data_IF_517078412099
#
_entry.id   IF_517078412099
#
_cell.length_a   1.000
_cell.length_b   1.000
_cell.length_c   1.000
_cell.angle_alpha   90.00
_cell.angle_beta   90.00
_cell.angle_gamma   90.00
#
_symmetry.space_group_name_H-M   'P 1'
#
loop_
_entity.id
_entity.type
_entity.pdbx_description
1 polymer ?
#
# COMPACT_ATOMS: atom_id res chain seq x y z
N UNK A 1 -6.32 -8.99 -9.20
CA UNK A 1 -6.37 -8.17 -7.87
C UNK A 1 -6.42 -9.05 -6.60
N UNK A 2 -7.87 -9.65 -6.85
CA UNK A 2 -8.21 -10.50 -5.92
C UNK A 2 -6.96 -11.80 -5.15
N UNK A 3 -6.46 -12.17 -6.39
CA UNK A 3 -5.19 -13.17 -6.33
C UNK A 3 -4.07 -12.65 -5.75
N UNK A 4 -3.95 -10.71 -5.81
CA UNK A 4 -2.33 -10.87 -5.18
C UNK A 4 -2.92 -10.18 -3.81
N UNK A 5 -4.19 -10.06 -3.36
CA UNK A 5 -4.40 -10.36 -1.43
C UNK A 5 -3.74 -11.74 -1.32
N UNK A 6 -4.50 -12.73 -1.75
CA UNK A 6 -3.60 -13.86 -1.21
C UNK A 6 -2.68 -13.94 -1.23
N UNK A 7 -1.59 -13.95 -2.48
CA UNK A 7 -0.62 -13.64 -2.43
C UNK A 7 0.47 -12.96 -1.09
N UNK A 8 -0.17 -11.86 -1.22
CA UNK A 8 0.52 -11.21 -0.03
C UNK A 8 0.54 -11.61 1.30
N UNK A 9 -0.99 -12.15 1.88
CA UNK A 9 -0.89 -12.57 2.79
C UNK A 9 -0.36 -13.83 3.20
N UNK A 10 0.18 -14.83 2.25
CA UNK A 10 0.96 -16.01 1.95
C UNK A 10 2.58 -15.25 2.20
N UNK A 11 2.59 -14.51 2.04
CA UNK A 11 4.13 -14.00 2.01
C UNK A 11 4.40 -13.16 3.00
N UNK A 12 3.19 -12.54 3.75
CA UNK A 12 3.48 -11.76 4.84
C UNK A 12 3.48 -13.05 6.14
N UNK A 13 2.44 -14.25 6.17
CA UNK A 13 2.43 -15.41 6.96
C UNK A 13 4.31 -16.03 7.00
N UNK A 14 4.73 -16.07 5.30
CA UNK A 14 5.97 -17.18 5.51
C UNK A 14 7.07 -16.05 6.82
N UNK A 15 7.05 -14.37 6.27
CA UNK A 15 7.58 -13.50 6.97
C UNK A 15 7.57 -13.45 8.01
N UNK A 16 6.21 -13.91 8.87
CA UNK A 16 6.31 -13.43 9.99
C UNK A 16 5.31 -11.93 10.74
N UNK A 17 5.24 -11.16 9.25
CA UNK A 17 3.92 -10.23 9.52
C UNK A 17 2.58 -10.65 9.40
N UNK A 18 1.77 -9.39 10.22
CA UNK A 18 0.54 -10.33 10.07
C UNK A 18 -0.53 -9.16 9.14
N UNK A 19 -0.70 -9.71 7.81
CA UNK A 19 -1.96 -9.19 7.04
C UNK A 19 -3.36 -8.80 7.45
N UNK A 20 -3.99 -8.05 7.35
CA UNK A 20 -5.36 -7.79 7.76
C UNK A 20 -6.09 -7.26 6.41
N UNK A 21 -7.07 -8.21 5.39
CA UNK A 21 -8.04 -7.55 4.70
C UNK A 21 -8.81 -6.39 5.03
N UNK A 22 -9.27 -5.82 4.46
CA UNK A 22 -10.51 -5.04 4.61
C UNK A 22 -10.38 -4.43 5.91
N UNK A 23 -9.51 -3.38 6.39
CA UNK A 23 -8.97 -3.17 7.74
C UNK A 23 -9.89 -1.89 7.56
N UNK A 24 -10.92 -1.84 8.74
CA UNK A 24 -12.03 -0.71 9.29
C UNK A 24 -10.87 0.32 10.02
N UNK A 25 -11.01 1.71 9.54
CA UNK A 25 -10.32 2.27 10.60
C UNK A 25 -11.36 2.76 11.49
N UNK A 26 -11.41 3.56 12.70
CA UNK A 26 -12.33 4.28 13.87
C UNK A 26 -13.00 5.22 13.36
N UNK A 27 -13.24 5.84 11.98
CA UNK A 27 -13.82 6.33 11.60
C UNK A 27 -14.79 5.85 10.18
N UNK A 28 -14.78 4.39 10.23
CA UNK A 28 -15.60 3.40 9.50
C UNK A 28 -15.01 3.31 7.82
N UNK A 29 -14.33 4.25 7.70
CA UNK A 29 -13.73 4.13 6.36
C UNK A 29 -13.03 2.44 6.62
N UNK A 30 -12.92 1.62 5.01
CA UNK A 30 -11.60 0.75 4.61
C UNK A 30 -10.83 0.96 4.12
N UNK A 31 -9.69 0.09 4.62
CA UNK A 31 -8.25 -0.13 3.65
C UNK A 31 -7.83 -1.72 3.17
N UNK A 32 -7.77 -1.51 1.86
CA UNK A 32 -7.95 -2.77 1.69
C UNK A 32 -7.28 -4.07 1.98
N UNK A 33 -6.06 -3.24 2.66
CA UNK A 33 -5.46 -4.68 3.20
C UNK A 33 -4.24 -3.86 4.21
N UNK A 34 -3.91 -4.32 5.26
CA UNK A 34 -3.04 -3.35 6.08
C UNK A 34 -2.37 -4.53 6.37
N UNK A 35 -0.92 -4.65 6.96
CA UNK A 35 0.50 -5.22 7.21
C UNK A 35 1.42 -4.44 8.14
N UNK A 36 1.03 -5.72 9.23
CA UNK A 36 1.15 -5.31 10.96
C UNK A 36 2.65 -6.56 11.28
N UNK A 37 4.00 -5.63 12.10
CA UNK A 37 4.88 -6.16 12.64
C UNK A 37 4.86 -6.64 13.97
N UNK A 38 3.97 -7.00 14.53
CA UNK A 38 3.75 -7.46 16.06
C UNK A 38 2.56 -5.82 16.27
N UNK A 39 2.51 -4.72 17.34
CA UNK A 39 1.83 -3.88 16.97
C UNK A 39 1.99 -2.62 15.71
N UNK A 40 3.28 -2.94 15.36
CA UNK A 40 3.68 -2.29 14.31
C UNK A 40 3.08 -1.99 13.27
N UNK A 41 2.57 -0.59 12.74
CA UNK A 41 1.84 -0.19 11.58
C UNK A 41 2.89 -0.13 10.27
N UNK A 42 2.84 -1.26 9.77
CA UNK A 42 4.29 -1.24 8.98
C UNK A 42 3.39 -0.76 7.66
N UNK A 43 2.35 -1.15 7.51
CA UNK A 43 2.01 -1.01 5.24
C UNK A 43 0.31 -0.89 5.20
N UNK A 44 -0.24 0.23 4.75
CA UNK A 44 -1.47 0.34 3.90
C UNK A 44 -1.28 -0.43 2.69
N UNK A 45 -2.15 -0.72 1.84
CA UNK A 45 -2.27 -1.36 0.93
C UNK A 45 -3.40 -1.09 -0.30
N UNK A 46 -4.17 -0.42 -1.02
CA UNK A 46 -5.13 -0.05 -1.61
C UNK A 46 -4.92 -0.51 -3.09
N UNK A 47 -5.99 -1.21 -3.76
CA UNK A 47 -6.20 -1.66 -5.15
C UNK A 47 -7.23 -0.53 -6.06
N UNK A 48 -6.62 0.21 -6.65
CA UNK A 48 -7.61 1.17 -7.26
C UNK A 48 -7.81 1.07 -8.89
N UNK A 49 -8.86 0.83 -8.91
CA UNK A 49 -9.66 -0.34 -10.47
C UNK A 49 -10.29 1.74 -11.24
N UNK A 50 -10.39 3.02 -10.58
CA UNK A 50 -11.03 3.88 -11.34
C UNK A 50 -10.19 4.51 -11.74
N UNK A 51 -9.87 4.97 -12.99
CA UNK A 51 -9.25 5.76 -14.01
C UNK A 51 -9.60 7.20 -13.53
N UNK A 52 -10.66 7.32 -13.79
CA UNK A 52 -11.25 8.86 -13.83
C UNK A 52 -11.36 9.43 -12.50
N UNK A 53 -11.03 8.51 -11.54
CA UNK A 53 -11.08 9.41 -9.93
C UNK A 53 -10.20 8.76 -9.50
N UNK A 54 -8.50 8.24 -10.21
CA UNK A 54 -7.77 7.99 -9.53
C UNK A 54 -6.28 8.84 -8.85
N UNK A 55 -6.99 10.31 -9.20
CA UNK A 55 -5.60 11.20 -8.51
C UNK A 55 -6.87 11.70 -7.37
N UNK A 56 -8.09 11.68 -7.02
CA UNK A 56 -8.76 11.75 -6.20
C UNK A 56 -8.88 10.75 -5.08
N UNK A 57 -8.70 9.51 -5.86
CA UNK A 57 -8.75 7.92 -4.80
C UNK A 57 -7.63 8.07 -4.36
N UNK A 58 -5.99 8.27 -4.56
CA UNK A 58 -4.87 8.58 -3.86
C UNK A 58 -4.94 9.34 -3.03
N UNK A 59 -5.16 10.43 -3.31
CA UNK A 59 -5.18 11.64 -1.96
C UNK A 59 -6.55 10.96 -0.97
N UNK A 60 -7.43 10.67 -1.09
CA UNK A 60 -8.20 10.26 -0.39
C UNK A 60 -7.54 8.62 0.91
N UNK A 61 -6.77 7.77 -0.40
CA UNK A 61 -6.54 6.99 0.80
C UNK A 61 -5.34 7.15 1.51
N UNK A 62 -4.29 8.14 0.81
CA UNK A 62 -2.96 9.03 1.58
C UNK A 62 -4.11 9.02 3.08
N UNK A 63 -4.58 10.02 2.92
CA UNK A 63 -5.51 10.71 4.34
C UNK A 63 -5.92 9.50 5.22
N UNK A 64 -6.52 9.01 5.10
CA UNK A 64 -7.28 7.69 4.83
C UNK A 64 -5.68 6.58 5.90
N UNK A 65 -4.79 5.99 5.57
CA UNK A 65 -3.87 5.49 5.92
C UNK A 65 -2.90 6.31 7.20
N UNK A 66 -2.93 7.55 6.81
CA UNK A 66 -2.34 8.72 7.86
C UNK A 66 -3.44 8.75 8.98
N UNK A 67 -4.28 9.12 8.95
CA UNK A 67 -5.74 8.83 10.40
C UNK A 67 -5.34 7.48 10.48
N UNK A 68 -5.53 6.34 9.87
CA UNK A 68 -5.17 5.37 10.77
C UNK A 68 -3.97 4.87 11.41
N UNK A 69 -2.93 5.50 11.25
CA UNK A 69 -1.91 5.56 11.65
C UNK A 69 -0.85 5.10 11.05
N UNK A 70 -0.66 4.82 9.24
CA UNK A 70 0.28 4.01 8.56
C UNK A 70 0.90 5.34 8.01
N UNK A 71 2.12 5.61 7.83
CA UNK A 71 2.79 6.99 7.24
C UNK A 71 3.35 6.23 5.92
N UNK A 72 2.94 4.56 5.04
CA UNK A 72 2.99 4.44 4.25
C UNK A 72 2.02 3.77 3.33
N UNK A 73 2.04 4.05 2.10
CA UNK A 73 0.90 3.83 1.56
C UNK A 73 1.67 2.85 -0.16
N UNK A 74 1.19 2.10 -0.52
CA UNK A 74 0.86 1.56 -1.56
C UNK A 74 -0.18 1.24 -2.39
N UNK A 75 -0.27 1.88 -3.20
CA UNK A 75 -1.74 2.28 -4.65
C UNK A 75 -1.21 1.35 -5.56
N UNK A 76 -1.87 0.00 -5.70
CA UNK A 76 -2.19 -1.35 -7.06
C UNK A 76 -3.24 -0.30 -8.42
N UNK A 77 -2.40 -0.11 -9.12
CA UNK A 77 -3.12 0.50 -10.34
C UNK A 77 -2.95 -0.09 -11.65
N UNK A 78 -4.37 -0.44 -12.51
CA UNK A 78 -4.12 -1.58 -14.03
C UNK A 78 -3.54 -0.53 -14.82
N UNK A 79 -3.57 0.59 -14.79
CA UNK A 79 -3.55 2.14 -16.25
C UNK A 79 -2.06 2.20 -16.29
N UNK A 80 -2.12 2.21 -17.57
CA UNK A 80 -0.39 2.61 -18.08
C UNK A 80 0.26 3.76 -17.91
N UNK A 81 -0.80 4.82 -17.54
CA UNK A 81 -0.38 6.11 -17.59
C UNK A 81 0.06 6.36 -15.90
N UNK A 82 1.17 7.26 -15.26
CA UNK A 82 0.78 7.28 -14.40
C UNK A 82 0.15 8.60 -13.85
N UNK A 83 -0.80 8.28 -12.73
CA UNK A 83 -1.82 8.49 -12.54
C UNK A 83 -1.33 10.04 -11.63
N UNK A 84 -0.69 10.51 -11.48
CA UNK A 84 -0.04 11.89 -10.63
C UNK A 84 1.04 12.52 -11.72
N UNK A 85 0.88 12.38 -12.99
CA UNK A 85 1.72 13.26 -14.03
C UNK A 85 0.54 14.49 -13.28
N UNK A 86 2.35 15.48 -13.46
CA UNK A 86 1.67 16.98 -13.25
C UNK A 86 0.74 17.18 -12.11
N UNK A 87 0.48 16.91 -11.01
CA UNK A 87 -0.34 16.98 -9.90
C UNK A 87 0.18 17.45 -8.61
N UNK A 88 -0.48 17.99 -7.98
CA UNK A 88 -0.11 18.30 -6.37
C UNK A 88 -0.20 17.41 -5.36
N UNK A 89 -1.04 16.63 -6.23
CA UNK A 89 -0.81 15.47 -5.11
C UNK A 89 -0.23 14.84 -4.32
N UNK A 90 1.01 14.42 -5.28
CA UNK A 90 1.73 13.56 -4.63
C UNK A 90 3.10 14.41 -3.78
N UNK A 91 3.14 16.09 -4.14
CA UNK A 91 3.49 16.76 -3.01
C UNK A 91 3.20 16.75 -1.54
N UNK A 92 1.69 16.71 -1.83
CA UNK A 92 0.78 16.94 -0.58
C UNK A 92 0.81 16.44 0.15
N UNK A 93 0.78 14.40 -0.31
CA UNK A 93 1.37 13.44 0.12
C UNK A 93 2.18 13.21 1.06
N UNK A 94 3.87 13.20 0.00
CA UNK A 94 4.67 13.83 0.58
C UNK A 94 4.64 14.79 1.79
N UNK A 95 4.77 16.11 1.75
CA UNK A 95 5.26 16.88 2.53
C UNK A 95 4.21 17.14 3.32
N UNK A 96 2.80 17.29 3.22
CA UNK A 96 2.10 17.67 4.18
C UNK A 96 1.59 16.24 5.26
N UNK A 97 0.69 15.55 4.12
CA UNK A 97 0.54 14.36 4.93
C UNK A 97 1.72 12.94 5.89
N UNK A 98 3.13 13.69 5.27
CA UNK A 98 4.50 12.61 5.67
C UNK A 98 3.87 10.87 5.31
N UNK A 99 3.35 10.85 4.51
CA UNK A 99 2.64 9.90 3.71
C UNK A 99 4.02 9.18 2.53
N UNK A 100 4.79 8.19 3.12
CA UNK A 100 5.50 7.85 1.90
C UNK A 100 4.49 6.52 0.42
N UNK A 101 4.27 7.53 -0.36
CA UNK A 101 3.14 7.03 -1.62
C UNK A 101 4.23 5.85 -2.61
N UNK A 102 3.87 4.70 -2.55
CA UNK A 102 4.17 3.92 -3.53
C UNK A 102 3.14 3.42 -5.01
N UNK A 103 3.10 3.74 -6.04
CA UNK A 103 2.55 3.77 -7.14
C UNK A 103 3.12 2.71 -7.99
N UNK A 104 2.21 0.98 -8.32
CA UNK A 104 2.38 0.80 -8.46
C UNK A 104 1.78 -0.53 -9.22
N UNK A 105 2.39 -1.27 -10.44
CA UNK A 105 1.63 -1.99 -11.38
C UNK A 105 1.41 -3.24 -10.60
N UNK A 106 0.37 -4.29 -11.19
CA UNK A 106 -0.37 -5.36 -10.77
C UNK A 106 1.15 -6.29 -10.74
N UNK A 107 1.83 -6.15 -11.54
CA UNK A 107 2.77 -7.11 -12.05
C UNK A 107 3.87 -7.20 -11.05
N UNK A 108 3.92 -5.74 -10.98
CA UNK A 108 5.26 -5.12 -10.11
C UNK A 108 4.84 -5.51 -7.99
N UNK A 109 3.38 -5.63 -8.08
CA UNK A 109 2.85 -5.62 -6.79
C UNK A 109 3.84 -6.96 -5.83
N UNK A 110 3.89 -7.62 -5.94
CA UNK A 110 5.36 -8.66 -4.85
C UNK A 110 6.68 -8.06 -4.46
N UNK A 111 7.25 -7.40 -5.68
CA UNK A 111 8.60 -6.57 -5.46
C UNK A 111 8.28 -5.57 -4.87
N UNK A 112 7.03 -4.92 -4.64
CA UNK A 112 6.58 -3.74 -3.80
C UNK A 112 7.16 -3.80 -3.00
N UNK A 113 6.09 -5.21 -2.04
CA UNK A 113 5.93 -5.52 -1.14
C UNK A 113 6.88 -6.27 -0.39
N UNK A 114 7.98 -6.79 -1.07
CA UNK A 114 9.38 -7.57 -0.21
C UNK A 114 9.92 -6.11 -0.06
N UNK A 115 10.29 -5.30 -1.03
CA UNK A 115 11.14 -4.10 -0.46
C UNK A 115 10.23 -3.12 0.61
N UNK A 116 8.95 -3.37 0.67
CA UNK A 116 8.50 -2.14 1.58
C UNK A 116 8.88 -2.97 3.21
N UNK A 117 8.39 -4.35 2.81
CA UNK A 117 8.68 -5.11 4.06
C UNK A 117 10.40 -5.07 4.79
N UNK A 118 11.30 -4.61 3.93
CA UNK A 118 12.64 -5.31 3.94
C UNK A 118 13.22 -6.47 3.74
N UNK A 119 12.22 -7.85 3.71
CA UNK A 119 12.57 -9.08 3.36
C UNK A 119 14.21 -9.42 2.82
N UNK A 120 14.80 -9.60 3.38
CA UNK A 120 16.38 -9.83 2.66
C UNK A 120 15.93 -11.18 2.29
N UNK A 121 16.48 -11.98 0.75
CA UNK A 121 16.40 -12.99 1.04
C UNK A 121 17.45 -13.85 1.84
N UNK A 122 17.07 -15.09 1.93
CA UNK A 122 17.45 -15.69 2.82
C UNK A 122 18.53 -17.04 2.16
N UNK A 123 19.18 -15.68 0.81
CA UNK A 123 20.73 -16.37 0.27
C UNK A 123 21.62 -15.71 0.87
N UNK A 124 21.57 -14.50 1.30
CA UNK A 124 22.96 -13.66 1.86
C UNK A 124 23.72 -14.46 2.53
N UNK A 125 23.45 -15.99 3.12
CA UNK A 125 24.61 -16.94 4.14
C UNK A 125 25.63 -17.77 3.45
N UNK A 126 25.80 -17.28 2.33
CA UNK A 126 26.61 -18.68 2.16
C UNK A 126 27.93 -17.77 1.91
#
# INVERSE_FOLDING_TARGET
MKYLLKEAEEFCDLHGFRAVREFRTEDGSRIDLVIFNGDEKVLAIEFENSYKWIKQRILYNAVKAKRAGFNRLVIVYPFNNDPLSKSWVEEYVKEELRVELVLVKPDCFLSALKESLKVKDLLDCQ
#
